data_IF_340728964371
#
_entry.id   IF_340728964371
#
_cell.length_a   1.000
_cell.length_b   1.000
_cell.length_c   1.000
_cell.angle_alpha   90.00
_cell.angle_beta   90.00
_cell.angle_gamma   90.00
#
_symmetry.space_group_name_H-M   'P 1'
#
loop_
_entity.id
_entity.type
_entity.pdbx_description
1 polymer ?
#
# COMPACT_ATOMS: atom_id res chain seq x y z
N UNK A 1 -14.05 -14.44 -64.28
CA UNK A 1 -16.04 -14.50 -64.33
C UNK A 1 -16.54 -13.42 -63.59
N UNK A 2 -16.07 -12.56 -63.82
CA UNK A 2 -17.24 -11.75 -62.64
C UNK A 2 -18.55 -12.09 -62.77
N UNK A 3 -19.18 -12.00 -61.84
CA UNK A 3 -21.20 -11.52 -61.61
C UNK A 3 -21.46 -10.40 -60.75
N UNK A 4 -21.95 -10.10 -60.54
CA UNK A 4 -22.32 -8.59 -60.62
C UNK A 4 -23.56 -8.94 -59.49
N UNK A 5 -23.27 -8.15 -58.33
CA UNK A 5 -24.63 -7.39 -57.90
C UNK A 5 -26.04 -7.30 -58.47
N UNK A 6 -27.22 -6.97 -57.54
CA UNK A 6 -27.53 -5.56 -56.73
C UNK A 6 -28.48 -5.69 -55.79
N UNK A 7 -28.35 -5.17 -54.70
CA UNK A 7 -29.20 -4.17 -53.67
C UNK A 7 -30.77 -4.29 -53.22
N UNK A 8 -30.96 -3.73 -52.57
CA UNK A 8 -31.65 -3.64 -51.12
C UNK A 8 -31.78 -3.06 -50.62
N UNK A 9 -31.90 -1.45 -49.80
CA UNK A 9 -33.05 -0.18 -50.42
C UNK A 9 -34.16 -0.09 -49.41
N UNK A 10 -34.46 0.04 -48.65
CA UNK A 10 -35.87 0.86 -47.28
C UNK A 10 -34.98 1.95 -46.45
N UNK A 11 -35.05 3.00 -46.32
CA UNK A 11 -35.59 4.13 -46.92
C UNK A 11 -36.88 4.14 -46.10
N UNK A 12 -37.17 5.32 -45.13
CA UNK A 12 -38.07 5.58 -44.36
C UNK A 12 -37.46 6.68 -43.47
N UNK A 13 -37.04 7.81 -43.19
CA UNK A 13 -38.35 8.81 -43.93
C UNK A 13 -39.35 9.68 -42.78
N UNK A 14 -38.71 10.39 -41.75
CA UNK A 14 -39.65 11.89 -40.93
C UNK A 14 -38.17 12.40 -40.24
N UNK A 15 -37.74 13.77 -40.87
CA UNK A 15 -38.79 14.53 -41.44
C UNK A 15 -39.80 15.27 -40.63
N UNK A 16 -39.37 15.87 -39.38
CA UNK A 16 -40.11 17.10 -39.01
C UNK A 16 -38.91 18.18 -38.99
N UNK A 17 -40.30 19.31 -39.51
CA UNK A 17 -39.34 21.16 -40.00
C UNK A 17 -38.36 21.44 -38.70
N UNK A 18 -37.48 22.18 -38.79
CA UNK A 18 -36.78 22.84 -39.64
C UNK A 18 -37.79 24.40 -39.41
N UNK A 19 -36.78 25.24 -39.08
CA UNK A 19 -37.10 26.94 -39.09
C UNK A 19 -37.67 27.22 -38.27
N UNK A 20 -37.04 28.28 -36.91
CA UNK A 20 -36.57 29.82 -37.35
C UNK A 20 -35.89 30.36 -35.81
N UNK A 21 -34.96 31.44 -36.32
CA UNK A 21 -34.28 32.31 -37.26
C UNK A 21 -32.82 32.11 -37.16
N UNK A 22 -32.13 32.71 -38.61
CA UNK A 22 -30.78 33.60 -37.99
C UNK A 22 -30.59 34.99 -38.13
N UNK A 23 -30.13 35.22 -36.97
CA UNK A 23 -29.86 36.96 -36.49
C UNK A 23 -28.21 37.02 -36.79
N UNK A 24 -28.11 37.98 -37.54
CA UNK A 24 -26.57 38.25 -37.89
C UNK A 24 -25.79 39.05 -36.83
N UNK A 25 -24.10 38.72 -36.64
CA UNK A 25 -22.70 39.23 -36.86
C UNK A 25 -23.11 40.61 -36.07
N UNK A 26 -22.38 41.01 -35.06
CA UNK A 26 -21.47 41.59 -35.06
C UNK A 26 -20.44 41.57 -33.75
N UNK A 27 -18.99 41.22 -34.37
CA UNK A 27 -18.11 41.87 -33.56
C UNK A 27 -17.88 42.41 -31.88
N UNK A 28 -17.36 41.54 -30.79
CA UNK A 28 -16.03 41.92 -30.11
C UNK A 28 -15.68 40.97 -29.56
N UNK A 29 -14.47 40.69 -29.14
CA UNK A 29 -13.05 40.31 -28.21
C UNK A 29 -13.76 38.88 -27.05
N UNK A 30 -12.50 38.26 -26.95
CA UNK A 30 -12.17 37.46 -25.87
C UNK A 30 -11.84 36.00 -25.84
N UNK A 31 -10.17 35.65 -26.14
CA UNK A 31 -9.38 34.29 -25.86
C UNK A 31 -10.24 33.71 -24.94
N UNK A 32 -9.99 32.64 -25.35
CA UNK A 32 -9.49 31.53 -24.35
C UNK A 32 -9.05 29.75 -24.78
N UNK A 33 -8.11 29.25 -24.18
CA UNK A 33 -8.55 27.79 -25.02
C UNK A 33 -9.52 27.03 -24.94
N UNK A 34 -9.77 26.21 -25.48
CA UNK A 34 -10.33 24.81 -25.48
C UNK A 34 -9.31 23.71 -24.82
N UNK A 35 -8.65 23.97 -23.83
CA UNK A 35 -8.06 22.62 -23.20
C UNK A 35 -8.93 21.85 -22.45
N UNK A 36 -9.28 20.87 -22.90
CA UNK A 36 -9.84 19.94 -22.38
C UNK A 36 -9.15 19.25 -20.89
N UNK A 37 -9.94 19.62 -20.08
CA UNK A 37 -9.72 19.66 -18.78
C UNK A 37 -9.86 17.77 -18.13
N UNK A 38 -8.54 17.13 -18.48
CA UNK A 38 -8.61 16.33 -17.47
C UNK A 38 -8.73 16.28 -16.58
N UNK A 39 -9.67 15.59 -15.90
CA UNK A 39 -10.09 15.46 -14.28
C UNK A 39 -8.40 15.52 -13.89
N UNK A 40 -8.12 16.87 -13.06
CA UNK A 40 -6.70 16.60 -12.34
C UNK A 40 -6.96 16.02 -10.90
N UNK A 41 -6.66 14.38 -11.36
CA UNK A 41 -7.01 13.75 -9.61
C UNK A 41 -5.60 14.23 -8.93
N UNK A 42 -6.51 15.00 -7.58
CA UNK A 42 -5.94 15.60 -6.68
C UNK A 42 -4.97 14.49 -6.02
N UNK A 43 -3.61 14.93 -6.44
CA UNK A 43 -2.35 14.01 -5.72
C UNK A 43 -2.58 13.55 -4.40
N UNK A 44 -2.85 12.50 -3.72
CA UNK A 44 -3.09 12.49 -2.28
C UNK A 44 -1.73 11.43 -2.21
N UNK A 45 -1.28 12.75 -1.28
CA UNK A 45 0.15 11.87 -0.49
C UNK A 45 0.07 10.56 0.12
N UNK A 46 1.09 9.80 0.21
CA UNK A 46 1.38 8.52 0.54
C UNK A 46 0.16 8.41 2.59
N UNK A 47 1.20 9.58 3.38
CA UNK A 47 1.05 9.71 4.94
C UNK A 47 -0.43 10.01 5.01
N UNK A 48 -1.36 11.09 4.07
CA UNK A 48 -2.68 11.70 4.45
C UNK A 48 -3.60 10.50 4.06
N UNK A 49 -3.20 9.78 2.92
CA UNK A 49 -4.01 9.04 2.83
C UNK A 49 -4.07 7.63 3.91
N UNK A 50 -2.57 6.99 4.44
CA UNK A 50 -2.61 5.78 5.55
C UNK A 50 -3.65 6.59 6.15
N UNK A 51 -3.15 7.45 6.99
CA UNK A 51 -3.90 8.42 8.67
C UNK A 51 -5.50 8.03 8.28
N UNK A 52 -6.08 8.58 7.33
CA UNK A 52 -7.53 8.17 6.97
C UNK A 52 -8.23 6.88 6.51
N UNK A 53 -6.88 6.26 6.36
CA UNK A 53 -7.36 5.01 5.70
C UNK A 53 -8.74 3.94 6.46
N UNK A 54 -9.23 3.12 6.37
CA UNK A 54 -9.77 2.36 7.18
C UNK A 54 -9.36 1.00 6.55
N UNK A 55 -8.98 0.12 7.52
CA UNK A 55 -9.17 -1.48 6.55
C UNK A 55 -7.88 -1.53 5.22
N UNK A 56 -7.35 -0.44 4.96
CA UNK A 56 -6.37 -0.60 3.64
C UNK A 56 -5.32 -1.65 3.71
N UNK A 57 -4.79 -2.59 2.70
CA UNK A 57 -3.91 -3.60 2.64
C UNK A 57 -2.72 -2.63 2.05
N UNK A 58 -1.46 -2.60 2.85
CA UNK A 58 -0.56 -2.65 1.78
C UNK A 58 0.70 -3.98 2.05
N UNK A 59 1.60 -3.94 0.68
CA UNK A 59 2.54 -5.30 0.85
C UNK A 59 3.56 -4.76 0.83
N UNK A 60 4.66 -5.11 1.47
CA UNK A 60 6.39 -5.18 0.94
C UNK A 60 6.37 -6.09 0.45
N UNK A 61 7.20 -6.47 -1.00
CA UNK A 61 7.49 -7.85 -1.23
C UNK A 61 8.93 -7.32 -2.64
N UNK A 62 9.21 -8.29 -3.37
CA UNK A 62 10.62 -7.90 -4.16
C UNK A 62 9.97 -7.94 -5.58
N UNK A 63 8.90 -8.51 -6.00
CA UNK A 63 8.19 -8.40 -6.94
C UNK A 63 6.61 -8.45 -6.82
N UNK A 64 5.92 -7.85 -8.08
CA UNK A 64 4.32 -8.82 -8.39
C UNK A 64 4.16 -9.69 -8.94
N UNK A 65 4.33 -10.75 -8.89
CA UNK A 65 3.95 -11.66 -9.58
C UNK A 65 2.97 -12.82 -9.41
N UNK A 66 1.81 -13.54 -10.07
CA UNK A 66 0.51 -14.60 -9.76
C UNK A 66 1.41 -15.55 -8.40
N UNK A 67 3.11 -15.80 -9.11
CA UNK A 67 3.79 -16.80 -7.98
C UNK A 67 4.70 -16.43 -6.96
N UNK A 68 4.57 -14.73 -6.89
CA UNK A 68 5.28 -14.11 -5.72
C UNK A 68 4.35 -14.31 -4.68
N UNK A 69 5.68 -13.90 -3.40
CA UNK A 69 4.42 -13.94 -1.83
C UNK A 69 4.97 -12.56 -1.69
N UNK A 70 4.42 -11.68 -0.80
CA UNK A 70 4.53 -10.53 0.13
C UNK A 70 5.14 -10.90 1.03
N UNK A 71 6.70 -9.91 1.71
CA UNK A 71 7.52 -10.51 2.50
C UNK A 71 6.27 -9.80 4.21
N UNK A 72 6.11 -8.70 3.82
CA UNK A 72 5.31 -8.38 5.34
C UNK A 72 3.70 -7.92 4.50
N UNK A 73 2.89 -7.64 5.22
CA UNK A 73 1.45 -7.33 5.16
C UNK A 73 1.02 -7.09 6.46
N UNK A 74 0.72 -5.64 5.83
CA UNK A 74 0.16 -4.10 6.64
C UNK A 74 -1.22 -3.68 6.47
N UNK A 75 -2.32 -3.89 7.49
CA UNK A 75 -3.30 -3.47 7.46
C UNK A 75 -3.61 -1.50 8.57
N UNK A 76 -3.52 -0.68 7.32
CA UNK A 76 -3.99 0.31 8.24
C UNK A 76 -5.05 1.20 8.20
N UNK A 77 -5.39 1.51 9.81
CA UNK A 77 -6.81 1.92 10.26
C UNK A 77 -6.76 2.82 10.73
N UNK A 78 -7.03 3.93 10.32
CA UNK A 78 -7.25 5.67 11.57
C UNK A 78 -5.87 5.48 11.88
N UNK A 79 -4.67 5.70 11.26
CA UNK A 79 -3.60 6.17 11.71
C UNK A 79 -2.63 4.82 12.96
N UNK A 80 -3.32 3.62 12.98
CA UNK A 80 -2.87 2.30 13.40
C UNK A 80 -2.68 1.43 12.40
N UNK A 81 -1.67 0.81 12.61
CA UNK A 81 -1.36 -0.54 11.94
C UNK A 81 -1.38 -1.82 12.12
N UNK A 82 -1.89 -2.88 11.71
CA UNK A 82 -1.62 -4.08 11.90
C UNK A 82 -0.39 -4.89 11.38
N UNK A 83 0.86 -6.04 11.87
CA UNK A 83 1.64 -6.00 10.23
C UNK A 83 1.99 -7.62 10.79
N UNK A 84 1.57 -8.38 9.65
CA UNK A 84 2.26 -9.79 9.70
C UNK A 84 3.31 -9.87 8.67
N UNK A 85 4.63 -10.37 9.35
CA UNK A 85 5.66 -11.40 8.79
C UNK A 85 5.37 -12.25 8.31
N UNK A 86 5.55 -12.34 6.81
CA UNK A 86 5.11 -14.05 6.44
C UNK A 86 6.46 -14.79 6.00
N UNK A 87 7.97 -14.30 6.48
CA UNK A 87 8.82 -15.31 7.29
C UNK A 87 9.54 -16.02 8.12
N UNK A 88 8.69 -15.13 9.04
CA UNK A 88 9.30 -15.62 10.51
C UNK A 88 8.17 -16.22 11.15
N UNK A 89 6.90 -15.72 11.13
CA UNK A 89 6.13 -16.37 11.42
C UNK A 89 5.44 -17.70 11.37
N UNK A 90 4.41 -18.83 11.82
CA UNK A 90 3.65 -19.59 11.63
C UNK A 90 2.59 -19.65 10.32
N UNK A 91 2.47 -18.53 10.16
CA UNK A 91 1.20 -17.61 9.33
C UNK A 91 2.11 -18.51 7.68
N UNK A 92 0.50 -18.76 7.11
CA UNK A 92 0.30 -19.82 5.84
C UNK A 92 0.38 -18.00 5.25
N UNK A 93 1.32 -18.17 4.05
CA UNK A 93 1.40 -16.59 3.64
C UNK A 93 0.48 -17.22 1.86
N UNK A 94 0.14 -16.24 1.46
CA UNK A 94 -0.97 -16.12 0.37
C UNK A 94 -0.01 -15.50 -1.36
N UNK A 95 -0.12 -15.94 -2.48
CA UNK A 95 0.90 -15.58 -3.30
C UNK A 95 -0.14 -14.45 -3.70
N UNK A 96 0.67 -13.66 -4.35
CA UNK A 96 0.06 -12.37 -5.42
C UNK A 96 -0.64 -12.82 -5.95
N UNK A 97 -1.25 -14.55 -7.09
CA UNK A 97 -2.17 -15.16 -7.47
C UNK A 97 -3.11 -15.38 -6.53
N UNK A 98 -3.37 -15.84 -5.30
CA UNK A 98 -4.53 -16.22 -4.64
C UNK A 98 -4.64 -14.35 -4.16
N UNK A 99 -4.38 -13.86 -3.61
CA UNK A 99 -4.53 -12.40 -3.03
C UNK A 99 -5.41 -11.78 -4.09
N UNK A 100 -4.64 -10.99 -5.29
CA UNK A 100 -5.65 -10.85 -6.03
C UNK A 100 -7.47 -10.90 -6.85
N UNK A 101 -7.06 -12.16 -6.22
CA UNK A 101 -9.09 -12.94 -6.40
C UNK A 101 -9.45 -13.27 -5.09
N UNK A 102 -9.41 -12.60 -3.96
CA UNK A 102 -9.59 -12.12 -2.71
C UNK A 102 -10.00 -10.91 -2.30
N UNK A 103 -11.42 -10.42 -1.48
CA UNK A 103 -11.67 -9.09 -1.35
C UNK A 103 -11.00 -8.73 0.03
N UNK A 104 -10.83 -7.21 -0.22
CA UNK A 104 -9.99 -6.70 0.94
C UNK A 104 -10.27 -7.53 2.40
N UNK A 105 -11.73 -7.96 2.55
CA UNK A 105 -12.20 -8.44 3.61
C UNK A 105 -11.80 -9.46 3.73
N UNK A 106 -11.72 -10.63 2.86
CA UNK A 106 -11.33 -12.12 3.06
C UNK A 106 -9.69 -12.17 2.95
N UNK A 107 -9.28 -11.03 2.75
CA UNK A 107 -7.70 -11.02 3.34
C UNK A 107 -7.53 -10.72 4.32
N UNK A 108 -8.33 -9.89 5.23
CA UNK A 108 -8.09 -9.06 6.79
C UNK A 108 -8.71 -10.84 7.44
N UNK A 109 -9.67 -11.29 7.08
CA UNK A 109 -9.88 -11.92 7.71
C UNK A 109 -9.34 -13.60 7.76
N UNK A 110 -8.87 -13.42 6.76
CA UNK A 110 -7.69 -14.40 6.69
C UNK A 110 -6.55 -14.28 7.25
N UNK A 111 -5.62 -13.47 7.23
CA UNK A 111 -4.63 -13.06 8.47
C UNK A 111 -5.37 -12.82 9.56
N UNK A 112 -6.09 -12.51 10.28
CA UNK A 112 -6.47 -11.85 11.14
C UNK A 112 -6.97 -14.03 12.03
N UNK A 113 -7.59 -14.88 11.50
CA UNK A 113 -7.82 -15.89 11.25
C UNK A 113 -6.31 -16.72 12.09
N UNK A 114 -4.93 -15.99 11.53
CA UNK A 114 -3.91 -16.81 11.57
C UNK A 114 -2.91 -16.39 13.08
N UNK A 115 -3.61 -15.03 13.51
CA UNK A 115 -2.96 -14.17 14.86
C UNK A 115 -2.74 -15.31 15.76
N UNK A 116 -3.24 -15.99 16.06
CA UNK A 116 -2.80 -17.40 17.23
C UNK A 116 -1.72 -18.00 16.98
N UNK A 117 -1.86 -18.20 15.34
CA UNK A 117 -0.44 -19.08 15.33
C UNK A 117 0.89 -17.80 14.76
N UNK A 118 0.98 -16.79 14.42
CA UNK A 118 1.78 -16.13 14.47
C UNK A 118 2.08 -15.81 16.27
N UNK A 119 1.47 -15.43 17.15
CA UNK A 119 1.25 -14.98 18.14
C UNK A 119 2.24 -16.41 19.33
N UNK A 120 1.88 -17.52 18.78
CA UNK A 120 2.02 -18.69 19.42
C UNK A 120 3.90 -18.88 18.86
N UNK A 121 4.34 -18.79 17.68
CA UNK A 121 5.27 -18.57 16.93
C UNK A 121 6.29 -17.69 17.39
N UNK A 122 6.23 -16.55 17.51
CA UNK A 122 6.64 -15.43 18.44
C UNK A 122 7.33 -15.66 19.36
N UNK A 123 6.14 -16.54 20.60
CA UNK A 123 6.90 -17.49 22.01
C UNK A 123 7.92 -18.53 21.48
N UNK A 124 7.53 -19.12 20.60
CA UNK A 124 8.42 -20.29 20.09
C UNK A 124 9.94 -19.97 19.55
N UNK A 125 10.20 -18.41 18.92
CA UNK A 125 11.25 -18.13 18.46
C UNK A 125 11.96 -17.41 19.36
N UNK A 126 10.93 -17.17 20.52
CA UNK A 126 11.88 -16.13 21.61
C UNK A 126 12.69 -16.77 22.64
N UNK A 127 11.52 -17.74 22.97
CA UNK A 127 12.34 -19.21 23.55
C UNK A 127 13.71 -19.85 22.96
N UNK A 128 13.10 -20.11 21.74
CA UNK A 128 14.65 -20.68 20.70
C UNK A 128 15.80 -19.85 20.89
N UNK A 129 15.26 -18.41 20.41
CA UNK A 129 16.79 -17.47 20.32
C UNK A 129 17.53 -17.53 22.00
N UNK A 130 16.87 -17.47 22.97
CA UNK A 130 17.16 -17.82 24.30
C UNK A 130 17.98 -18.67 24.15
N UNK A 131 17.97 -20.07 23.96
CA UNK A 131 18.61 -21.68 24.24
C UNK A 131 19.21 -22.10 23.54
N UNK A 132 19.09 -21.24 22.14
CA UNK A 132 20.37 -21.71 21.25
C UNK A 132 21.27 -20.69 20.19
N UNK A 133 21.01 -18.99 20.49
CA UNK A 133 21.63 -18.40 20.17
C UNK A 133 22.35 -17.32 21.01
N UNK A 134 21.77 -17.01 22.45
CA UNK A 134 22.30 -15.86 22.88
C UNK A 134 21.53 -16.32 24.17
N UNK A 135 22.25 -16.37 24.99
CA UNK A 135 22.19 -16.82 26.61
C UNK A 135 22.63 -15.32 27.58
N UNK A 136 21.88 -14.33 27.47
CA UNK A 136 21.89 -13.44 28.26
C UNK A 136 20.58 -12.77 28.99
N UNK A 137 20.78 -11.77 29.77
CA UNK A 137 19.87 -11.10 30.43
C UNK A 137 18.79 -10.11 29.73
N UNK A 138 19.01 -9.94 28.40
CA UNK A 138 18.14 -9.35 27.28
C UNK A 138 17.62 -10.57 26.87
N UNK A 139 17.91 -11.31 25.97
CA UNK A 139 17.25 -12.53 25.47
C UNK A 139 16.61 -13.50 26.21
N UNK A 140 17.00 -13.46 27.82
CA UNK A 140 15.91 -13.66 28.95
C UNK A 140 14.52 -13.53 29.11
N UNK A 141 15.03 -12.03 29.16
CA UNK A 141 13.91 -10.97 29.74
C UNK A 141 12.07 -11.62 28.01
N UNK A 142 13.48 -11.65 26.86
CA UNK A 142 12.81 -11.45 25.97
C UNK A 142 12.06 -12.34 25.47
N UNK A 143 12.00 -13.93 26.17
CA UNK A 143 11.83 -15.10 26.01
C UNK A 143 10.64 -15.21 26.91
N UNK A 144 11.02 -14.38 28.51
CA UNK A 144 9.81 -14.36 29.40
C UNK A 144 8.72 -13.54 29.37
N UNK A 145 9.23 -12.27 28.38
CA UNK A 145 7.66 -11.37 27.91
C UNK A 145 7.09 -11.91 26.67
N UNK A 146 7.96 -12.78 26.24
CA UNK A 146 6.78 -13.51 24.75
C UNK A 146 5.95 -14.53 25.39
N UNK A 147 6.14 -15.33 26.82
CA UNK A 147 5.60 -16.66 27.04
C UNK A 147 4.02 -16.82 27.34
N UNK A 148 3.56 -15.25 27.69
CA UNK A 148 2.40 -14.45 27.65
C UNK A 148 1.44 -15.08 26.40
N UNK A 149 2.21 -15.26 25.19
CA UNK A 149 1.71 -15.80 23.84
C UNK A 149 1.55 -17.12 23.41
N UNK A 150 2.60 -17.91 24.31
CA UNK A 150 2.72 -19.39 24.40
C UNK A 150 1.78 -20.40 23.58
N UNK A 151 0.21 -20.61 24.11
CA UNK A 151 -0.94 -20.39 23.98
C UNK A 151 -1.74 -20.25 22.42
N UNK A 152 -1.03 -19.09 21.73
CA UNK A 152 -1.64 -18.92 20.81
C UNK A 152 -2.81 -17.85 21.00
N UNK A 153 -3.08 -17.55 22.60
CA UNK A 153 -4.14 -16.84 22.81
C UNK A 153 -4.05 -15.21 22.85
N UNK A 154 -4.80 -14.17 21.84
CA UNK A 154 -4.60 -13.35 21.71
C UNK A 154 -5.45 -12.36 20.60
N UNK A 155 -4.52 -11.15 20.62
CA UNK A 155 -4.46 -10.86 18.91
C UNK A 155 -3.27 -9.84 18.88
N UNK A 156 -2.90 -9.83 17.53
CA UNK A 156 -1.70 -9.08 17.43
C UNK A 156 -2.20 -7.54 17.88
N UNK A 157 -1.66 -6.81 18.08
CA UNK A 157 -1.65 -5.36 18.41
C UNK A 157 -1.54 -4.60 17.18
N UNK A 158 -2.47 -3.71 17.25
CA UNK A 158 -2.39 -2.66 16.21
C UNK A 158 -1.53 -1.39 16.86
N UNK A 159 -0.57 -0.90 16.14
CA UNK A 159 0.62 -0.47 16.40
C UNK A 159 0.38 0.86 15.85
N UNK A 160 0.95 1.93 16.40
CA UNK A 160 1.16 3.69 15.88
C UNK A 160 2.49 3.45 14.91
N UNK A 161 2.12 3.48 13.52
CA UNK A 161 3.39 4.05 12.64
C UNK A 161 3.72 5.59 12.53
N UNK A 162 4.91 6.10 12.80
CA UNK A 162 5.73 7.34 12.26
C UNK A 162 5.80 7.46 11.02
N UNK A 163 5.65 8.86 10.56
CA UNK A 163 6.20 9.54 9.29
C UNK A 163 7.00 10.15 9.04
N UNK A 164 8.38 10.61 8.57
CA UNK A 164 9.32 11.36 8.10
C UNK A 164 9.45 11.69 6.89
N UNK A 165 9.35 13.35 6.40
CA UNK A 165 9.65 13.79 5.27
C UNK A 165 11.33 13.66 5.30
N UNK A 166 11.75 13.64 4.19
CA UNK A 166 13.74 13.61 4.32
C UNK A 166 13.51 14.94 2.81
N UNK A 167 13.79 16.17 3.56
CA UNK A 167 13.81 17.26 2.76
C UNK A 167 15.08 17.43 1.51
N UNK A 168 14.85 17.72 0.77
CA UNK A 168 16.40 18.02 -0.76
C UNK A 168 17.34 19.64 -0.11
N UNK A 169 18.05 19.59 -0.04
CA UNK A 169 19.08 20.30 -0.19
C UNK A 169 18.79 21.62 -0.54
N UNK A 170 17.53 22.07 -0.87
CA UNK A 170 16.38 23.22 -0.92
C UNK A 170 16.01 23.47 0.46
N UNK A 171 16.06 22.24 0.85
CA UNK A 171 14.49 22.35 2.69
C UNK A 171 13.27 22.53 1.99
N UNK A 172 12.82 22.65 0.20
CA UNK A 172 11.59 22.59 0.31
C UNK A 172 11.30 21.55 -0.79
N UNK A 173 11.71 20.75 -1.60
CA UNK A 173 11.72 19.61 -1.91
C UNK A 173 11.31 18.23 -0.91
N UNK A 174 10.95 17.36 -1.61
CA UNK A 174 10.85 15.68 -0.60
C UNK A 174 12.00 14.99 -1.56
N UNK A 175 12.79 14.53 -1.23
CA UNK A 175 13.63 13.65 -1.78
C UNK A 175 13.24 12.13 -1.36
N UNK A 176 12.71 11.59 -0.11
CA UNK A 176 12.32 10.89 0.25
C UNK A 176 11.10 10.67 1.16
N UNK A 177 10.01 9.50 1.76
CA UNK A 177 9.25 9.85 3.03
C UNK A 177 9.75 8.30 3.58
N UNK A 178 10.05 8.51 4.74
CA UNK A 178 9.97 6.78 5.70
C UNK A 178 8.97 6.86 6.40
N UNK A 179 8.23 5.72 6.16
CA UNK A 179 7.25 5.43 6.73
C UNK A 179 8.18 4.16 7.89
N UNK A 180 7.93 4.61 9.54
CA UNK A 180 8.30 3.94 10.09
C UNK A 180 7.20 3.19 11.01
N UNK A 181 7.76 1.44 10.96
CA UNK A 181 6.83 0.33 11.66
C UNK A 181 7.32 -0.23 12.40
N UNK A 182 6.46 -0.31 13.55
CA UNK A 182 7.11 -0.80 15.09
C UNK A 182 6.12 -2.29 15.16
N UNK A 183 6.32 -3.47 14.56
CA UNK A 183 5.77 -4.67 14.87
C UNK A 183 6.27 -5.76 15.74
N UNK A 184 5.22 -6.06 15.95
CA UNK A 184 5.22 -7.75 17.19
C UNK A 184 6.72 -8.68 16.44
N UNK A 185 7.94 -8.96 17.15
CA UNK A 185 9.25 -9.71 16.24
C UNK A 185 10.09 -9.79 16.92
N UNK A 186 11.25 -11.15 16.94
CA UNK A 186 11.84 -11.47 17.72
C UNK A 186 13.53 -10.81 16.83
N UNK A 187 14.21 -9.62 16.91
CA UNK A 187 15.08 -9.28 16.39
C UNK A 187 16.83 -10.24 17.04
N UNK A 188 17.45 -10.53 15.86
CA UNK A 188 18.60 -11.03 16.52
C UNK A 188 19.83 -10.16 16.77
N UNK A 189 19.27 -8.31 16.96
CA UNK A 189 19.64 -7.71 17.93
C UNK A 189 19.00 -7.49 18.74
N UNK A 190 19.00 -8.21 20.10
CA UNK A 190 18.81 -7.73 21.06
C UNK A 190 19.43 -6.82 21.89
N UNK A 191 19.10 -5.83 21.63
CA UNK A 191 19.56 -4.11 22.21
C UNK A 191 18.67 -3.85 23.05
N UNK A 192 17.72 -3.96 23.11
CA UNK A 192 16.25 -3.54 23.36
C UNK A 192 15.27 -4.22 23.96
N UNK A 193 14.62 -4.74 24.94
CA UNK A 193 13.84 -5.82 25.93
C UNK A 193 12.80 -5.22 25.63
N UNK A 194 11.47 -5.26 23.95
CA UNK A 194 10.31 -5.52 24.20
C UNK A 194 10.04 -3.91 23.22
N UNK A 195 11.09 -4.17 22.49
CA UNK A 195 11.45 -3.05 21.09
C UNK A 195 11.34 -4.01 20.21
N UNK A 196 10.96 -3.71 18.70
CA UNK A 196 10.69 -4.53 17.85
C UNK A 196 11.77 -4.29 16.41
N UNK A 197 11.66 -5.65 15.54
CA UNK A 197 12.41 -5.13 14.12
C UNK A 197 11.56 -3.98 13.39
N UNK A 198 11.82 -2.84 13.99
CA UNK A 198 12.01 -1.42 13.14
C UNK A 198 11.72 -2.25 11.62
N UNK A 199 10.29 -1.83 10.89
CA UNK A 199 10.55 -1.57 9.37
C UNK A 199 10.44 -0.20 8.95
N UNK A 200 11.90 0.57 8.64
CA UNK A 200 11.37 1.85 7.84
C UNK A 200 11.13 1.65 6.26
N UNK A 201 10.01 1.65 5.68
CA UNK A 201 10.04 2.14 4.26
C UNK A 201 10.25 3.50 3.93
N UNK A 202 11.58 3.12 2.87
CA UNK A 202 12.37 4.47 2.04
C UNK A 202 11.55 5.04 1.53
N UNK A 203 10.60 5.18 1.19
CA UNK A 203 10.01 5.52 -0.23
C UNK A 203 10.51 7.11 -1.24
N UNK A 204 10.94 6.84 -2.09
CA UNK A 204 11.41 7.25 -3.42
C UNK A 204 10.70 7.70 -4.41
N UNK A 205 10.34 6.84 -5.11
CA UNK A 205 9.59 6.78 -6.56
C UNK A 205 8.38 5.83 -6.92
N UNK A 206 7.61 6.63 -7.69
CA UNK A 206 6.41 6.36 -8.08
C UNK A 206 6.77 5.54 -9.93
N UNK A 207 5.88 4.81 -10.20
CA UNK A 207 5.13 3.74 -9.42
C UNK A 207 6.15 2.52 -10.09
N UNK A 208 5.62 1.33 -9.73
CA UNK A 208 6.05 -0.45 -10.10
C UNK A 208 3.97 -0.41 -10.47
N UNK A 209 3.53 -0.42 -11.50
CA UNK A 209 2.51 -0.97 -12.23
C UNK A 209 1.84 -2.00 -12.32
N UNK A 210 1.85 -3.23 -11.68
CA UNK A 210 1.82 -4.34 -12.01
C UNK A 210 0.33 -5.04 -11.90
N UNK A 211 -0.22 -5.66 -13.09
CA UNK A 211 -1.92 -6.17 -13.05
C UNK A 211 -1.56 -7.98 -12.66
N UNK A 212 -2.59 -8.13 -12.07
CA UNK A 212 -2.45 -9.56 -12.00
C UNK A 212 -4.19 -9.37 -11.78
N UNK A 213 -4.28 -10.57 -13.00
CA UNK A 213 -5.83 -10.61 -12.93
C UNK A 213 -6.39 -8.83 -13.44
N UNK A 214 -7.82 -9.11 -12.98
CA UNK A 214 -8.25 -7.63 -12.30
C UNK A 214 -7.72 -6.64 -11.56
N UNK A 215 -7.03 -7.20 -10.74
CA UNK A 215 -6.59 -6.27 -9.63
C UNK A 215 -5.32 -5.44 -10.40
N UNK A 216 -5.26 -4.17 -9.95
CA UNK A 216 -4.11 -3.55 -10.23
C UNK A 216 -2.99 -2.91 -8.84
N UNK A 217 -1.64 -3.62 -8.62
CA UNK A 217 -1.04 -3.18 -7.18
C UNK A 217 -0.13 -1.98 -7.82
N UNK A 218 -0.24 -1.44 -7.21
CA UNK A 218 0.46 0.45 -7.25
C UNK A 218 1.67 0.75 -5.97
N UNK A 219 2.47 1.68 -6.33
CA UNK A 219 2.81 1.93 -4.79
C UNK A 219 4.42 2.94 -5.25
N UNK A 220 5.42 2.48 -4.43
CA UNK A 220 6.56 3.21 -4.50
C UNK A 220 7.81 1.76 -4.25
N UNK A 221 8.79 1.91 -5.25
CA UNK A 221 10.19 1.38 -4.96
C UNK A 221 10.98 1.85 -3.74
N UNK A 222 11.33 1.20 -2.89
CA UNK A 222 12.09 1.26 -1.45
C UNK A 222 13.61 1.25 -1.41
N UNK A 223 14.46 2.48 -0.78
CA UNK A 223 15.99 2.57 -0.94
C UNK A 223 16.60 1.58 -0.04
N UNK A 224 15.77 0.63 0.29
CA UNK A 224 16.68 -0.73 1.63
C UNK A 224 17.55 -1.22 0.54
N UNK A 225 18.46 -2.09 1.31
CA UNK A 225 19.67 -2.75 0.30
C UNK A 225 18.83 -3.84 -0.68
N UNK A 226 18.05 -4.38 -0.42
CA UNK A 226 16.89 -5.44 -1.13
C UNK A 226 16.30 -4.71 -2.37
N UNK A 227 16.17 -3.70 -2.45
CA UNK A 227 15.12 -2.76 -2.96
C UNK A 227 14.03 -3.38 -3.10
N UNK A 228 12.81 -3.91 -2.10
CA UNK A 228 11.31 -4.07 -2.22
C UNK A 228 10.62 -2.73 -2.51
N UNK A 229 9.66 -3.57 -3.22
CA UNK A 229 8.31 -2.54 -3.43
C UNK A 229 7.56 -2.51 -2.44
N UNK A 230 7.10 -1.21 -1.83
CA UNK A 230 6.03 -0.97 -0.71
C UNK A 230 4.25 -0.94 -1.65
N UNK A 231 3.54 -1.62 -1.83
CA UNK A 231 2.41 -1.46 -2.60
C UNK A 231 0.99 -1.76 -2.28
N UNK A 232 0.05 -1.32 -2.72
CA UNK A 232 -1.28 -1.70 -2.71
C UNK A 232 -2.06 -1.88 -3.67
N UNK A 233 -3.45 -2.87 -3.39
CA UNK A 233 -4.09 -2.99 -4.95
C UNK A 233 -5.08 -1.57 -4.83
N UNK A 234 -4.58 -0.79 -5.54
CA UNK A 234 -5.00 0.36 -6.16
C UNK A 234 -5.74 0.78 -7.11
N UNK A 235 -6.13 1.79 -8.32
CA UNK A 235 -6.30 2.35 -9.39
C UNK A 235 -5.47 3.71 -9.61
N UNK A 236 -5.34 4.53 -8.01
CA UNK A 236 -5.02 5.69 -7.22
C UNK A 236 -3.25 5.66 -7.88
N UNK A 237 -2.89 6.65 -8.51
CA UNK A 237 -1.15 6.54 -8.24
C UNK A 237 -1.16 7.53 -6.70
N UNK A 238 0.06 7.17 -6.06
CA UNK A 238 0.00 7.95 -4.98
C UNK A 238 1.34 8.75 -5.25
N UNK A 239 1.77 9.90 -4.76
CA UNK A 239 3.01 10.62 -4.77
C UNK A 239 3.29 10.70 -3.26
N UNK A 240 4.44 11.09 -3.14
CA UNK A 240 5.45 11.66 -1.66
C UNK A 240 4.21 12.50 -1.14
N UNK A 241 4.38 12.79 0.47
CA UNK A 241 3.97 13.98 0.68
C UNK A 241 5.12 15.07 0.66
N UNK A 242 4.04 16.65 1.00
CA UNK A 242 4.56 17.57 0.28
C UNK A 242 5.23 18.55 1.97
N UNK A 243 6.50 19.12 1.76
CA UNK A 243 6.43 20.01 2.54
C UNK A 243 5.71 21.50 2.58
N UNK A 244 4.66 21.59 1.67
CA UNK A 244 3.93 22.88 2.13
C UNK A 244 2.99 22.96 3.33
N UNK A 245 2.79 21.60 3.89
CA UNK A 245 2.03 21.83 5.20
C UNK A 245 2.66 20.80 6.26
N UNK A 246 3.08 21.70 7.15
CA UNK A 246 3.88 21.67 8.13
C UNK A 246 1.81 20.52 9.05
N UNK A 247 1.73 19.52 8.50
CA UNK A 247 0.16 18.34 8.54
C UNK A 247 0.60 17.98 9.68
N UNK A 248 0.03 18.33 10.72
CA UNK A 248 -0.69 17.57 12.03
C UNK A 248 0.28 16.15 12.43
N UNK A 249 1.55 15.70 12.66
CA UNK A 249 1.84 14.24 12.53
C UNK A 249 2.87 13.92 11.67
N UNK A 250 3.45 14.51 10.98
CA UNK A 250 5.00 14.33 10.24
C UNK A 250 5.86 15.09 10.47
N UNK A 251 6.92 14.39 10.78
CA UNK A 251 8.21 14.95 10.94
C UNK A 251 9.09 15.10 9.85
N UNK A 252 9.93 16.36 9.75
CA UNK A 252 10.29 16.75 8.74
C UNK A 252 12.07 16.94 9.67
N UNK A 253 13.07 16.18 7.98
CA UNK A 253 14.56 16.45 8.41
C UNK A 253 15.02 17.23 7.08
#
# INVERSE_FOLDING_TARGET
MMKKKPILLLLAASVVFLLFLSACSSNKGGDTNGSSSEVQKTKEGIYEHLKNAKNEIWYVTKEVSKTSYPSYIYIFNKGEVKGYNLFDANIEGKSFGDLAQMSDKEIIDYYESQEGAALKGLSEQADSFYASINQNEVSKATSEAYKKYADGNGELPAVKYTVKLVTDESGTGVESENIDINLLGVGQHASRVGEFPHYTAVLKHVTSTTKIFDSTYNGFETEDAAKPLFVTRSKKQFDLDTTKTNAKGLEIE
#
